data_IF_432826344036
#
_entry.id   IF_432826344036
#
_cell.length_a   1.000
_cell.length_b   1.000
_cell.length_c   1.000
_cell.angle_alpha   90.00
_cell.angle_beta   90.00
_cell.angle_gamma   90.00
#
_symmetry.space_group_name_H-M   'P 1'
#
loop_
_entity.id
_entity.type
_entity.pdbx_description
1 polymer ?
#
# COMPACT_ATOMS: atom_id res chain seq x y z
N UNK A 1 9.67 -2.37 13.77
CA UNK A 1 8.16 -1.78 13.96
C UNK A 1 8.20 -1.51 12.00
N UNK A 2 7.01 -1.41 11.80
CA UNK A 2 6.79 -0.62 10.23
C UNK A 2 5.81 1.04 10.82
N UNK A 3 6.50 1.40 9.55
CA UNK A 3 5.63 2.50 9.23
C UNK A 3 4.51 2.62 8.64
N UNK A 4 2.76 3.08 8.81
CA UNK A 4 1.73 3.47 8.00
C UNK A 4 1.62 4.33 7.87
N UNK A 5 1.36 4.16 6.05
CA UNK A 5 0.75 5.28 5.85
C UNK A 5 -0.69 5.26 5.58
N UNK A 6 -1.29 6.28 6.25
CA UNK A 6 -3.02 6.11 6.50
C UNK A 6 -3.33 7.60 5.47
N UNK A 7 -4.79 7.68 4.99
CA UNK A 7 -5.16 8.76 3.81
C UNK A 7 -6.19 8.19 3.16
N UNK A 8 -7.09 8.61 2.48
CA UNK A 8 -8.64 8.16 1.03
C UNK A 8 -7.63 7.72 0.16
N UNK A 9 -7.80 7.36 -0.96
CA UNK A 9 -7.88 6.96 -2.23
C UNK A 9 -7.29 8.14 -2.94
N UNK A 10 -5.60 8.05 -3.72
CA UNK A 10 -5.60 9.57 -4.30
C UNK A 10 -4.59 10.29 -3.41
N UNK A 11 -4.48 10.05 -1.68
CA UNK A 11 -3.84 10.99 -0.94
C UNK A 11 -2.23 10.58 -1.28
N UNK A 12 -1.92 10.28 -2.28
CA UNK A 12 -0.86 9.51 -2.47
C UNK A 12 0.33 8.89 -1.97
N UNK A 13 -0.19 8.40 -1.21
CA UNK A 13 0.00 6.95 0.37
C UNK A 13 1.34 6.25 -0.61
N UNK A 14 1.04 5.60 -1.65
CA UNK A 14 2.13 4.68 -2.18
C UNK A 14 2.93 5.51 -3.37
N UNK A 15 3.15 6.95 -3.83
CA UNK A 15 4.03 7.54 -4.28
C UNK A 15 4.57 7.78 -3.43
N UNK A 16 4.71 9.03 -2.04
CA UNK A 16 5.45 8.90 -0.92
C UNK A 16 5.76 7.81 -0.43
N UNK A 17 5.51 6.73 -0.14
CA UNK A 17 6.03 5.46 0.74
C UNK A 17 6.99 4.65 -0.31
N UNK A 18 6.64 4.70 -1.72
CA UNK A 18 8.21 4.04 -2.34
C UNK A 18 9.09 5.38 -2.16
N UNK A 19 8.84 6.30 -2.29
CA UNK A 19 9.97 7.84 -1.75
C UNK A 19 11.08 7.33 -0.66
N UNK A 20 9.99 7.11 0.65
CA UNK A 20 10.48 7.39 1.86
C UNK A 20 11.31 5.65 1.82
N UNK A 21 10.60 4.54 1.75
CA UNK A 21 11.28 3.34 1.92
C UNK A 21 12.51 3.65 1.10
N UNK A 22 12.84 4.21 -0.49
CA UNK A 22 13.98 4.24 -1.29
C UNK A 22 14.98 4.65 -0.55
N UNK A 23 14.69 5.98 0.28
CA UNK A 23 15.60 6.85 0.71
C UNK A 23 16.32 6.19 2.12
N UNK A 24 15.44 5.39 3.11
CA UNK A 24 15.77 4.69 3.79
C UNK A 24 16.08 3.34 4.07
N UNK A 25 16.59 2.60 2.95
CA UNK A 25 16.68 1.63 2.56
C UNK A 25 16.30 0.20 3.10
N UNK A 26 14.82 0.36 3.06
CA UNK A 26 13.75 -0.54 3.66
C UNK A 26 13.09 -0.85 2.64
N UNK A 27 12.09 -2.19 2.94
CA UNK A 27 11.66 -2.24 2.14
C UNK A 27 10.15 -1.66 1.82
N UNK A 28 9.06 -1.66 1.12
CA UNK A 28 7.81 -1.06 0.58
C UNK A 28 6.64 -2.41 0.23
N UNK A 29 6.08 -2.05 1.31
CA UNK A 29 4.61 -2.93 1.07
C UNK A 29 3.44 -1.89 0.77
N UNK A 30 2.50 -2.59 -0.87
CA UNK A 30 1.41 -1.90 -1.04
C UNK A 30 -0.05 -2.76 -0.34
N UNK A 31 -0.63 -2.73 0.95
CA UNK A 31 -1.37 -3.67 0.99
C UNK A 31 -2.62 -3.69 0.26
N UNK A 32 -3.33 -2.92 -0.43
CA UNK A 32 -4.59 -3.09 -1.59
C UNK A 32 -3.38 -4.08 -2.54
N UNK A 33 -2.26 -3.82 -3.03
CA UNK A 33 -2.02 -4.73 -4.09
C UNK A 33 -1.53 -6.13 -3.36
N UNK A 34 -1.16 -6.60 -1.94
CA UNK A 34 -0.95 -7.67 -1.42
C UNK A 34 -2.70 -8.53 -0.81
N UNK A 35 -3.39 -7.90 -0.71
CA UNK A 35 -4.86 -8.09 -0.50
C UNK A 35 -5.50 -8.85 -1.85
N UNK A 36 -5.35 -8.07 -3.10
CA UNK A 36 -5.59 -8.34 -4.28
C UNK A 36 -4.80 -9.73 -4.92
N UNK A 37 -3.65 -9.78 -5.08
CA UNK A 37 -3.27 -10.77 -5.36
C UNK A 37 -3.63 -12.24 -4.47
N UNK A 38 -3.81 -11.93 -3.02
CA UNK A 38 -4.19 -12.92 -2.43
C UNK A 38 -5.62 -13.83 -2.36
N UNK A 39 -6.66 -12.46 -2.51
CA UNK A 39 -7.97 -12.87 -2.62
C UNK A 39 -9.04 -12.34 -4.12
N UNK A 40 -8.41 -11.31 -5.01
CA UNK A 40 -9.18 -11.26 -5.99
C UNK A 40 -9.49 -9.86 -5.75
N UNK A 41 -10.23 -9.21 -7.24
CA UNK A 41 -10.63 -7.81 -6.61
C UNK A 41 -10.98 -6.90 -5.77
N UNK A 42 -11.09 -5.54 -5.29
CA UNK A 42 -11.75 -5.39 -3.89
C UNK A 42 -12.85 -5.37 -4.47
N UNK A 43 -13.45 -4.78 -5.55
CA UNK A 43 -15.01 -4.90 -5.72
C UNK A 43 -15.59 -6.50 -5.52
N UNK A 44 -14.74 -7.61 -5.72
CA UNK A 44 -15.36 -8.80 -5.44
C UNK A 44 -15.28 -9.09 -4.19
N UNK A 45 -14.17 -8.58 -2.84
CA UNK A 45 -14.21 -8.86 -1.60
C UNK A 45 -15.89 -8.43 -0.80
N UNK A 46 -16.05 -7.47 -1.18
CA UNK A 46 -16.83 -6.29 -0.45
C UNK A 46 -18.02 -6.71 -1.21
N UNK A 47 -18.55 -7.43 -2.37
CA UNK A 47 -20.00 -7.94 -2.57
C UNK A 47 -20.72 -8.82 -1.49
#
# INVERSE_FOLDING_TARGET
MPVVLIGPPGAGKTTVGRRVAKALGVPFTDTDRAIVAAHGSIADIFR
#
